data_IF_407500754057
#
_entry.id   IF_407500754057
#
_cell.length_a   1.000
_cell.length_b   1.000
_cell.length_c   1.000
_cell.angle_alpha   90.00
_cell.angle_beta   90.00
_cell.angle_gamma   90.00
#
_symmetry.space_group_name_H-M   'P 1'
#
loop_
_entity.id
_entity.type
_entity.pdbx_description
1 polymer ?
#
# COMPACT_ATOMS: atom_id res chain seq x y z
N UNK A 1 0.50 1.74 -16.67
CA UNK A 1 -0.30 2.96 -17.52
C UNK A 1 -0.56 4.85 -16.18
N UNK A 2 -0.28 5.84 -17.41
CA UNK A 2 0.01 7.12 -17.03
C UNK A 2 -1.82 7.64 -17.26
N UNK A 3 -2.10 8.68 -16.31
CA UNK A 3 -3.18 8.92 -16.50
C UNK A 3 -3.29 10.29 -17.72
N UNK A 4 -2.52 10.82 -18.14
CA UNK A 4 -2.19 11.33 -19.33
C UNK A 4 -2.29 10.83 -21.25
N UNK A 5 -2.07 9.50 -20.80
CA UNK A 5 -1.51 8.36 -21.77
C UNK A 5 -3.16 8.49 -22.68
N UNK A 6 -2.92 7.76 -24.12
CA UNK A 6 -4.13 7.58 -24.69
C UNK A 6 -4.01 5.95 -24.15
N UNK A 7 -3.45 5.05 -23.77
CA UNK A 7 -4.01 3.91 -23.26
C UNK A 7 -4.67 4.01 -22.22
N UNK A 8 -4.86 5.32 -21.61
CA UNK A 8 -5.63 5.66 -20.12
C UNK A 8 -6.81 5.57 -20.95
N UNK A 9 -7.08 6.53 -21.44
CA UNK A 9 -8.58 6.87 -22.33
C UNK A 9 -8.92 5.30 -22.77
N UNK A 10 -8.61 4.82 -23.78
CA UNK A 10 -9.16 3.87 -23.90
C UNK A 10 -9.40 2.84 -23.39
N UNK A 11 -8.46 2.18 -21.88
CA UNK A 11 -8.74 1.63 -21.11
C UNK A 11 -10.09 2.02 -19.95
N UNK A 12 -10.18 3.47 -20.10
CA UNK A 12 -11.52 4.04 -19.25
C UNK A 12 -12.20 3.56 -20.14
N UNK A 13 -12.62 4.04 -21.24
CA UNK A 13 -13.91 3.94 -22.32
C UNK A 13 -14.38 2.52 -22.12
N UNK A 14 -12.99 1.38 -22.58
CA UNK A 14 -13.37 -0.55 -22.26
C UNK A 14 -14.17 -0.47 -21.04
N UNK A 15 -13.39 0.01 -19.77
CA UNK A 15 -14.39 -0.39 -18.66
C UNK A 15 -15.55 0.53 -18.18
N UNK A 16 -15.44 1.42 -18.76
CA UNK A 16 -16.91 2.48 -18.35
C UNK A 16 -17.93 1.83 -19.34
N UNK A 17 -17.96 1.51 -20.46
CA UNK A 17 -18.59 0.56 -21.58
C UNK A 17 -18.92 -0.64 -20.88
N UNK A 18 -18.09 -1.87 -20.53
CA UNK A 18 -18.09 -3.10 -19.60
C UNK A 18 -18.87 -2.72 -18.07
N UNK A 19 -18.85 -1.70 -17.09
CA UNK A 19 -19.56 -1.45 -16.28
C UNK A 19 -20.99 -0.85 -16.69
N UNK A 20 -21.51 -0.67 -17.51
CA UNK A 20 -22.62 -0.29 -17.75
C UNK A 20 -23.42 -1.52 -18.39
N UNK A 21 -22.98 -1.97 -19.57
CA UNK A 21 -23.27 -3.88 -20.27
C UNK A 21 -23.45 -4.61 -18.94
N UNK A 22 -23.10 -4.63 -17.58
CA UNK A 22 -23.18 -5.28 -16.63
C UNK A 22 -24.65 -5.12 -15.90
N UNK A 23 -25.50 -5.77 -15.39
CA UNK A 23 -26.58 -5.78 -14.77
C UNK A 23 -26.34 -5.88 -12.96
N UNK A 24 -25.21 -7.13 -12.97
CA UNK A 24 -25.59 -7.55 -11.62
C UNK A 24 -24.51 -6.67 -11.03
N UNK A 25 -24.90 -6.33 -9.67
CA UNK A 25 -23.95 -5.23 -8.90
C UNK A 25 -22.49 -6.13 -8.01
N UNK A 26 -22.35 -7.49 -7.79
CA UNK A 26 -20.89 -8.23 -8.09
C UNK A 26 -20.46 -8.31 -8.94
N UNK A 27 -20.74 -7.96 -10.10
CA UNK A 27 -20.21 -8.62 -11.19
C UNK A 27 -19.49 -6.83 -11.51
N UNK A 28 -19.71 -5.85 -11.62
CA UNK A 28 -19.99 -4.80 -11.44
C UNK A 28 -18.82 -4.34 -10.52
N UNK A 29 -18.67 -4.42 -9.39
CA UNK A 29 -17.48 -4.35 -8.29
C UNK A 29 -16.58 -5.29 -8.37
N UNK A 30 -16.27 -6.63 -8.95
CA UNK A 30 -15.17 -7.27 -9.53
C UNK A 30 -14.91 -6.65 -10.39
N UNK A 31 -15.57 -6.45 -11.48
CA UNK A 31 -14.98 -5.53 -12.67
C UNK A 31 -14.26 -4.14 -12.24
N UNK A 32 -15.07 -3.60 -11.38
CA UNK A 32 -13.63 -2.61 -10.80
C UNK A 32 -12.29 -2.95 -10.60
N UNK A 33 -12.53 -3.77 -9.14
CA UNK A 33 -11.85 -4.30 -8.85
C UNK A 33 -10.51 -4.64 -9.68
N UNK A 34 -10.95 -6.03 -10.73
CA UNK A 34 -9.58 -5.68 -11.52
C UNK A 34 -9.48 -4.88 -12.50
N UNK A 35 -10.10 -4.21 -12.83
CA UNK A 35 -9.55 -3.19 -13.86
C UNK A 35 -8.48 -1.82 -12.79
N UNK A 36 -8.83 -1.59 -11.48
CA UNK A 36 -7.96 -0.82 -10.60
C UNK A 36 -6.80 -1.84 -10.53
N UNK A 37 -6.69 -3.07 -10.44
CA UNK A 37 -5.15 -4.11 -10.22
C UNK A 37 -4.43 -3.28 -11.41
N UNK A 38 -5.58 -3.89 -12.71
CA UNK A 38 -4.61 -4.01 -14.08
C UNK A 38 -4.25 -2.44 -14.04
N UNK A 39 -4.58 -1.27 -14.06
CA UNK A 39 -4.59 0.15 -14.22
C UNK A 39 -2.99 0.25 -13.13
N UNK A 40 -2.77 -0.04 -12.00
CA UNK A 40 -2.14 -0.45 -11.13
C UNK A 40 -0.53 -0.90 -11.35
N UNK A 41 -1.02 -2.17 -12.10
CA UNK A 41 -0.17 -3.18 -12.41
C UNK A 41 0.61 -2.77 -13.38
N UNK A 42 -0.10 -1.97 -14.36
CA UNK A 42 0.36 -1.96 -15.82
C UNK A 42 1.61 -0.43 -15.52
N UNK A 43 1.62 -0.01 -14.30
CA UNK A 43 2.75 1.11 -14.04
C UNK A 43 3.55 0.42 -13.66
N UNK A 44 3.18 -0.37 -12.64
CA UNK A 44 4.44 -0.84 -11.69
C UNK A 44 4.05 -2.50 -11.16
N UNK A 45 3.57 -3.68 -11.56
CA UNK A 45 3.45 -5.06 -10.78
C UNK A 45 3.88 -5.33 -9.58
N UNK A 46 5.11 -4.99 -8.94
CA UNK A 46 5.75 -4.98 -8.00
C UNK A 46 4.88 -3.97 -6.95
N UNK A 47 4.44 -3.01 -7.44
CA UNK A 47 3.30 -2.13 -6.24
C UNK A 47 2.15 -2.59 -6.20
N UNK A 48 1.26 -3.05 -7.06
CA UNK A 48 0.26 -3.96 -7.07
C UNK A 48 0.48 -4.75 -6.57
N UNK A 49 1.09 -5.81 -6.20
CA UNK A 49 1.24 -6.67 -4.96
C UNK A 49 1.57 -6.42 -3.68
N UNK A 50 2.34 -5.02 -3.75
CA UNK A 50 2.05 -4.58 -2.42
C UNK A 50 1.00 -4.04 -1.88
N UNK A 51 0.50 -3.19 -2.44
CA UNK A 51 -1.02 -3.05 -2.52
C UNK A 51 -2.00 -4.31 -2.04
N UNK A 52 -2.21 -4.92 -2.73
CA UNK A 52 -2.46 -6.48 -2.40
C UNK A 52 -2.31 -6.84 -1.08
N UNK A 53 -0.93 -7.34 -0.57
CA UNK A 53 0.07 -7.80 0.33
C UNK A 53 -0.71 -7.12 1.60
N UNK A 54 -0.83 -5.85 1.43
CA UNK A 54 -0.97 -4.46 2.48
C UNK A 54 -2.59 -4.60 3.01
N UNK A 55 -3.62 -4.56 1.98
CA UNK A 55 -4.95 -4.73 1.97
C UNK A 55 -5.52 -5.99 2.56
N UNK A 56 -4.67 -7.10 1.89
CA UNK A 56 -5.34 -8.54 2.73
C UNK A 56 -5.12 -8.79 4.04
N UNK A 57 -3.22 -8.25 4.48
CA UNK A 57 -3.16 -8.41 5.82
C UNK A 57 -3.93 -7.51 6.86
N UNK A 58 -4.09 -6.61 5.96
CA UNK A 58 -5.04 -5.21 7.57
C UNK A 58 -6.50 -5.80 7.57
N UNK A 59 -6.87 -6.96 6.31
CA UNK A 59 -8.36 -7.25 6.60
C UNK A 59 -7.96 -8.27 7.50
N UNK A 60 -6.93 -9.35 7.69
CA UNK A 60 -6.76 -9.96 8.03
C UNK A 60 -6.14 -9.58 9.53
N UNK A 61 -5.76 -8.73 10.11
CA UNK A 61 -5.44 -8.32 11.27
C UNK A 61 -6.74 -7.17 11.63
N UNK A 62 -7.66 -6.50 11.00
CA UNK A 62 -8.46 -6.34 11.49
C UNK A 62 -9.51 -7.54 11.81
N UNK A 63 -9.94 -8.26 10.93
CA UNK A 63 -10.84 -9.70 11.78
C UNK A 63 -10.28 -10.10 12.92
N UNK A 64 -9.23 -10.49 13.42
CA UNK A 64 -8.38 -10.58 14.79
C UNK A 64 -8.54 -9.80 15.79
N UNK A 65 -8.80 -8.42 15.38
CA UNK A 65 -9.12 -7.63 16.17
C UNK A 65 -10.57 -7.42 16.40
N UNK A 66 -11.08 -7.68 15.45
CA UNK A 66 -12.91 -8.00 16.15
C UNK A 66 -13.73 -9.29 16.22
N UNK A 67 -12.39 -10.72 17.00
CA UNK A 67 -12.42 -12.05 17.33
C UNK A 67 -11.87 -11.81 18.61
N UNK A 68 -10.76 -10.79 18.72
CA UNK A 68 -10.13 -10.84 20.12
C UNK A 68 -10.99 -10.66 21.44
N UNK A 69 -10.72 -11.65 22.39
CA UNK A 69 -11.57 -12.28 23.42
C UNK A 69 -11.60 -11.10 24.72
N UNK A 70 -10.97 -10.32 24.60
CA UNK A 70 -10.19 -9.55 25.92
C UNK A 70 -9.38 -8.35 25.29
N UNK A 71 -9.69 -7.12 25.80
CA UNK A 71 -8.70 -6.08 25.19
C UNK A 71 -7.55 -5.84 25.14
N UNK A 72 -6.56 -7.00 26.05
CA UNK A 72 -5.15 -6.93 25.58
C UNK A 72 -4.88 -7.58 24.27
N UNK A 73 -5.75 -8.49 24.29
CA UNK A 73 -5.42 -9.12 22.34
C UNK A 73 -5.60 -8.06 22.04
N UNK A 74 -6.82 -7.34 22.12
CA UNK A 74 -7.53 -6.16 21.18
C UNK A 74 -5.80 -5.39 20.73
N UNK A 75 -5.72 -5.01 21.59
CA UNK A 75 -4.54 -3.62 21.64
C UNK A 75 -3.36 -4.44 21.08
N UNK A 76 -2.59 -5.84 21.21
CA UNK A 76 -1.32 -6.40 20.76
C UNK A 76 -1.75 -6.43 18.97
N UNK A 77 -3.14 -6.95 18.60
CA UNK A 77 -3.23 -6.95 16.95
C UNK A 77 -3.13 -5.48 16.37
N UNK A 78 -4.25 -4.48 17.13
CA UNK A 78 -3.69 -3.20 16.89
C UNK A 78 -2.65 -2.74 16.85
N UNK A 79 -1.68 -2.75 17.46
CA UNK A 79 -0.18 -2.28 17.79
C UNK A 79 0.57 -3.11 16.29
N UNK A 80 0.05 -4.59 16.48
CA UNK A 80 1.01 -5.17 15.10
C UNK A 80 0.56 -4.53 13.46
N UNK A 81 -0.92 -4.18 13.59
CA UNK A 81 -1.18 -3.17 12.15
C UNK A 81 -0.96 -2.05 12.02
N UNK A 82 -0.51 -1.52 13.41
CA UNK A 82 0.13 -0.20 13.51
C UNK A 82 1.59 -0.36 12.88
N UNK A 83 2.13 -0.84 13.63
CA UNK A 83 3.93 -0.91 13.79
C UNK A 83 4.03 -1.61 11.67
N UNK A 84 3.23 -2.50 11.02
CA UNK A 84 3.41 -3.12 9.96
C UNK A 84 3.18 -2.05 9.21
N UNK A 85 1.84 -0.97 9.25
CA UNK A 85 1.28 0.22 7.90
C UNK A 85 2.79 1.10 8.48
N UNK A 86 3.22 1.25 9.64
CA UNK A 86 4.17 2.50 9.67
C UNK A 86 5.55 2.03 9.31
N UNK A 87 5.75 0.76 9.00
CA UNK A 87 6.96 0.41 9.01
C UNK A 87 7.01 0.08 7.27
N UNK A 88 6.14 0.11 6.58
CA UNK A 88 6.06 0.25 5.46
C UNK A 88 6.11 1.45 4.91
N UNK A 89 5.43 2.50 5.46
CA UNK A 89 5.61 3.95 5.26
C UNK A 89 6.91 4.32 5.78
N UNK A 90 7.56 3.82 6.42
CA UNK A 90 9.24 3.87 7.17
C UNK A 90 10.33 3.54 5.84
N UNK A 91 9.86 2.51 5.61
CA UNK A 91 10.95 2.10 4.55
C UNK A 91 10.86 2.97 2.90
N UNK A 92 9.33 2.40 2.45
CA UNK A 92 9.45 3.02 1.10
C UNK A 92 9.26 4.95 1.21
N UNK A 93 8.83 5.65 2.15
CA UNK A 93 9.02 6.76 2.16
C UNK A 93 10.25 7.61 2.87
N UNK A 94 10.87 7.09 3.84
CA UNK A 94 11.95 7.47 4.57
C UNK A 94 13.24 6.75 4.75
N UNK A 95 12.86 5.62 3.88
CA UNK A 95 14.18 4.68 3.82
C UNK A 95 15.96 5.96 3.47
N UNK A 96 15.47 6.31 2.40
CA UNK A 96 16.62 6.73 1.94
C UNK A 96 16.83 8.13 3.00
N UNK A 97 15.99 8.64 3.30
CA UNK A 97 16.53 10.02 4.72
C UNK A 97 16.71 8.90 5.60
N UNK A 98 16.53 8.52 6.13
CA UNK A 98 16.97 7.85 7.64
C UNK A 98 18.65 7.40 6.93
N UNK A 99 18.98 6.64 5.97
CA UNK A 99 20.15 6.07 5.47
C UNK A 99 20.82 7.13 5.66
N UNK A 100 20.70 8.59 4.34
CA UNK A 100 21.21 9.70 4.57
C UNK A 100 21.88 9.73 5.84
N UNK A 101 20.91 10.38 6.82
CA UNK A 101 21.17 10.65 8.53
C UNK A 101 22.00 9.26 9.09
N UNK A 102 22.13 8.04 8.95
CA UNK A 102 23.08 7.51 9.50
C UNK A 102 24.02 7.35 9.01
N UNK A 103 24.53 7.42 7.51
CA UNK A 103 25.98 7.84 7.39
C UNK A 103 26.27 9.02 7.76
N UNK A 104 25.61 10.22 7.76
CA UNK A 104 26.66 11.13 7.97
C UNK A 104 26.65 11.20 9.80
N UNK A 105 26.07 10.56 11.03
CA UNK A 105 26.23 9.96 12.05
C UNK A 105 27.52 9.12 11.95
N UNK A 106 27.57 8.02 11.18
CA UNK A 106 28.52 7.50 10.93
C UNK A 106 29.96 7.90 10.38
N UNK A 107 29.80 9.01 9.82
CA UNK A 107 30.64 9.77 9.46
C UNK A 107 31.27 10.83 10.57
N UNK A 108 30.52 11.20 10.99
CA UNK A 108 31.41 11.99 12.57
C UNK A 108 32.12 10.87 13.98
N UNK A 109 31.65 10.13 13.77
CA UNK A 109 32.56 8.70 14.27
C UNK A 109 33.75 8.30 13.31
N UNK A 110 34.14 8.41 11.94
CA UNK A 110 35.08 8.27 11.90
C UNK A 110 34.97 6.77 10.65
N UNK A 111 33.74 6.61 10.37
CA UNK A 111 33.27 5.23 9.84
C UNK A 111 32.75 5.61 8.41
N UNK A 112 33.18 5.86 7.71
CA UNK A 112 32.57 5.86 6.07
C UNK A 112 32.04 4.47 5.74
N UNK A 113 30.61 4.57 5.96
CA UNK A 113 29.59 3.95 5.62
C UNK A 113 28.77 4.29 4.10
N UNK A 114 29.05 3.34 3.12
CA UNK A 114 29.03 3.40 1.39
C UNK A 114 27.51 2.11 1.54
N UNK A 115 26.65 2.64 1.43
CA UNK A 115 24.87 2.00 2.07
C UNK A 115 24.80 2.00 0.44
N UNK A 116 24.50 0.57 -0.28
CA UNK A 116 24.06 0.11 -1.33
C UNK A 116 23.01 1.32 -1.85
N UNK A 117 23.04 1.58 -3.22
CA UNK A 117 21.83 2.42 -3.90
C UNK A 117 20.86 1.59 -3.79
N UNK A 118 19.60 1.70 -2.72
CA UNK A 118 18.43 1.41 -3.15
C UNK A 118 17.56 2.51 -3.67
N UNK A 119 17.56 2.05 -5.44
CA UNK A 119 16.63 3.16 -6.07
C UNK A 119 15.09 2.41 -5.42
N UNK A 120 14.71 2.74 -4.06
CA UNK A 120 13.30 2.81 -4.02
C UNK A 120 12.26 3.46 -4.60
N UNK A 121 11.71 2.89 -5.45
CA UNK A 121 10.68 3.72 -6.22
C UNK A 121 9.95 3.74 -5.71
N UNK A 122 9.50 4.94 -5.54
CA UNK A 122 8.04 4.99 -3.97
C UNK A 122 6.79 4.84 -5.21
N UNK A 123 6.29 3.61 -4.23
CA UNK A 123 5.05 3.44 -4.83
C UNK A 123 3.86 5.14 -4.86
N UNK A 124 3.38 5.25 -5.69
CA UNK A 124 2.17 6.23 -6.04
C UNK A 124 1.13 5.81 -5.18
N UNK A 125 0.96 7.19 -4.13
CA UNK A 125 -0.28 7.20 -3.26
C UNK A 125 0.12 6.24 -1.56
N UNK A 126 1.18 5.50 -1.26
CA UNK A 126 1.69 5.11 -0.17
C UNK A 126 1.17 5.58 1.14
N UNK A 127 1.41 7.10 0.71
CA UNK A 127 0.84 6.90 2.29
C UNK A 127 -0.82 7.34 2.74
N UNK A 128 -1.43 7.71 1.43
CA UNK A 128 -2.45 7.58 1.23
C UNK A 128 -3.34 6.47 2.00
N UNK A 129 -3.05 5.61 1.06
CA UNK A 129 -3.49 4.02 1.65
C UNK A 129 -3.09 3.68 2.48
N UNK A 130 -1.96 4.09 3.33
CA UNK A 130 -1.24 3.72 4.67
C UNK A 130 -2.33 4.06 5.67
N UNK A 131 -2.63 5.48 5.48
CA UNK A 131 -3.44 6.07 6.91
C UNK A 131 -4.95 5.86 6.32
N UNK A 132 -5.02 5.77 5.49
CA UNK A 132 -6.61 4.99 4.80
C UNK A 132 -6.77 3.23 6.11
N UNK A 133 -5.49 2.34 5.80
CA UNK A 133 -5.94 0.66 6.32
C UNK A 133 -5.64 1.02 7.91
N UNK A 134 -4.76 1.87 8.10
CA UNK A 134 -5.09 2.71 10.12
C UNK A 134 -5.82 3.25 10.46
N UNK A 135 -6.75 3.57 9.70
CA UNK A 135 -8.09 4.23 9.75
C UNK A 135 -9.36 2.97 10.09
N UNK A 136 -9.40 1.98 9.27
CA UNK A 136 -10.15 0.78 9.24
C UNK A 136 -9.73 0.04 10.67
N UNK A 137 -8.31 -0.33 10.73
CA UNK A 137 -7.48 -0.85 11.93
C UNK A 137 -8.36 -0.19 13.39
N UNK A 138 -8.14 0.96 13.20
CA UNK A 138 -8.24 1.54 14.67
C UNK A 138 -10.02 1.92 14.66
N UNK A 139 -10.72 1.88 13.71
CA UNK A 139 -12.51 2.05 14.04
C UNK A 139 -12.77 0.49 14.62
N UNK A 140 -12.71 -0.77 13.90
CA UNK A 140 -12.52 -1.76 14.77
C UNK A 140 -12.63 -1.90 16.29
#
# INVERSE_FOLDING_TARGET
MLFNSLTFVVFYAVVTTLYWSLSGWNLRKNLLVVASYIFYGAWNPPFAALLFATTAMDFWLGRQIGKAPDRRHKKRWLVASVCMNLSMLGFFKYGNFLLQNFQWLLARVGITYQPPHLDILLPVGISFYTFHSLSYTLDI
#
